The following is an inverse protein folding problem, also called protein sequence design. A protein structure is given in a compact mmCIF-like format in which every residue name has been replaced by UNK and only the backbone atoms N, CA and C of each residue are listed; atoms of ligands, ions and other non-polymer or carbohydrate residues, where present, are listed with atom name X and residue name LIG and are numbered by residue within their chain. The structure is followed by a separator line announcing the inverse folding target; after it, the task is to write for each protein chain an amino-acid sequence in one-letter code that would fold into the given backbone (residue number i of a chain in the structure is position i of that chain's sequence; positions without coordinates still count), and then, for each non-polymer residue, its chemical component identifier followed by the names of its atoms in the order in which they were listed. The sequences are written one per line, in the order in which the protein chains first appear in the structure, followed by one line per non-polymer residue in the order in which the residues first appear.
data_IF_234574202333
#
_entry.id   IF_234574202333
#
_cell.length_a   1.000
_cell.length_b   1.000
_cell.length_c   1.000
_cell.angle_alpha   90.00
_cell.angle_beta   90.00
_cell.angle_gamma   90.00
#
_symmetry.space_group_name_H-M   'P 1'
#
loop_
_entity.id
_entity.type
_entity.pdbx_description
1 polymer ?
#
# COMPACT_ATOMS: atom_id res chain seq x y z
N UNK A 1 -0.07 -42.36 1.40
CA UNK A 1 0.08 -41.32 1.93
C UNK A 1 -0.43 -39.82 1.08
N UNK A 2 -1.22 -39.26 1.70
CA UNK A 2 -2.24 -37.99 1.51
C UNK A 2 -1.18 -36.38 1.90
N UNK A 3 -0.52 -35.76 0.92
CA UNK A 3 -0.07 -34.92 1.41
C UNK A 3 -0.82 -33.76 0.94
N UNK A 4 -0.88 -32.45 2.10
CA UNK A 4 -2.14 -31.61 2.79
C UNK A 4 -1.26 -30.58 1.61
N UNK A 5 -1.65 -29.90 0.83
CA UNK A 5 -1.31 -28.65 0.54
C UNK A 5 -1.97 -26.96 1.32
N UNK A 6 -1.50 -26.92 2.09
CA UNK A 6 -1.95 -25.46 2.77
C UNK A 6 -2.21 -24.19 1.90
N UNK A 7 -2.95 -24.05 1.26
CA UNK A 7 -3.91 -22.55 0.83
C UNK A 7 -3.91 -21.78 1.85
N UNK A 8 -2.73 -20.89 1.44
CA UNK A 8 -3.18 -19.24 2.39
C UNK A 8 -3.87 -18.24 1.70
N UNK A 9 -4.99 -18.62 1.97
CA UNK A 9 -6.11 -17.09 1.36
C UNK A 9 -5.56 -16.11 1.78
N UNK A 10 -5.19 -14.96 1.18
CA UNK A 10 -5.27 -13.70 2.00
C UNK A 10 -6.03 -13.02 0.71
N UNK A 11 -7.61 -12.75 2.01
CA UNK A 11 -8.50 -12.25 1.15
C UNK A 11 -7.79 -10.75 1.48
N UNK A 12 -7.54 -10.03 -0.14
CA UNK A 12 -7.79 -8.06 -0.17
C UNK A 12 -9.36 -7.93 -0.51
N UNK A 13 -10.00 -7.26 0.63
CA UNK A 13 -11.06 -6.62 0.61
C UNK A 13 -10.83 -5.28 0.00
N UNK A 14 -11.06 -5.01 -1.08
CA UNK A 14 -11.17 -3.65 -1.56
C UNK A 14 -12.49 -2.84 -1.10
N UNK A 15 -11.95 -1.80 -0.33
CA UNK A 15 -13.36 -0.72 -0.02
C UNK A 15 -13.64 0.22 -1.63
N UNK A 16 -14.22 -0.15 -2.09
CA UNK A 16 -14.98 0.85 -3.47
C UNK A 16 -14.96 2.31 -2.64
N UNK A 17 -14.38 3.55 -2.77
CA UNK A 17 -14.46 4.82 -3.01
C UNK A 17 -13.94 5.69 -3.08
N UNK A 18 -15.05 6.64 -4.29
CA UNK A 18 -14.92 8.00 -4.76
C UNK A 18 -14.85 7.74 -6.63
N UNK A 19 -15.40 7.65 -7.17
CA UNK A 19 -15.65 8.60 -8.69
C UNK A 19 -16.41 9.38 -8.26
N UNK A 20 -16.21 10.81 -7.97
CA UNK A 20 -17.36 11.83 -7.99
C UNK A 20 -16.97 11.89 -10.04
N UNK A 21 -17.94 11.62 -11.21
CA UNK A 21 -18.23 12.38 -12.47
C UNK A 21 -18.76 13.81 -12.12
N UNK A 22 -18.23 14.49 -12.69
CA UNK A 22 -18.14 16.19 -12.59
C UNK A 22 -18.73 15.81 -14.41
N UNK A 23 -19.91 15.79 -14.46
CA UNK A 23 -20.85 16.03 -15.61
C UNK A 23 -20.75 17.57 -16.43
N UNK A 24 -19.77 17.76 -17.12
CA UNK A 24 -19.70 19.09 -17.82
C UNK A 24 -20.01 19.38 -18.90
N UNK A 25 -21.36 20.09 -18.80
CA UNK A 25 -21.85 20.37 -20.05
C UNK A 25 -22.14 21.64 -20.44
N UNK A 26 -21.33 22.22 -21.69
CA UNK A 26 -21.13 23.30 -22.43
C UNK A 26 -22.37 23.77 -23.00
N UNK A 27 -22.80 24.85 -22.36
CA UNK A 27 -23.98 25.64 -23.07
C UNK A 27 -23.53 27.09 -23.44
N UNK A 28 -23.12 27.29 -24.47
CA UNK A 28 -22.81 28.90 -25.28
C UNK A 28 -23.91 29.63 -25.30
N UNK A 29 -23.82 30.92 -24.86
CA UNK A 29 -24.01 32.21 -25.85
C UNK A 29 -23.93 33.71 -24.81
N UNK A 30 -23.33 34.40 -25.05
CA UNK A 30 -23.40 35.96 -24.91
C UNK A 30 -23.42 36.77 -23.98
N UNK A 31 -22.39 37.45 -23.30
CA UNK A 31 -22.38 38.77 -22.92
C UNK A 31 -23.32 39.72 -22.22
N UNK A 32 -23.18 40.50 -21.25
CA UNK A 32 -22.86 41.87 -21.25
C UNK A 32 -22.53 42.44 -19.63
N UNK A 33 -21.81 43.30 -19.56
CA UNK A 33 -21.37 43.88 -18.09
C UNK A 33 -21.68 43.66 -17.03
N UNK A 34 -21.07 43.54 -15.52
CA UNK A 34 -21.09 44.61 -14.72
C UNK A 34 -19.51 44.42 -13.61
N UNK A 35 -18.46 45.91 -13.50
CA UNK A 35 -18.09 45.97 -12.31
C UNK A 35 -19.17 46.17 -10.92
N UNK A 36 -17.93 45.46 -10.06
CA UNK A 36 -18.13 46.33 -8.72
C UNK A 36 -17.23 45.87 -7.58
N UNK A 37 -16.26 45.88 -7.41
CA UNK A 37 -15.01 46.41 -5.64
C UNK A 37 -16.11 45.62 -4.61
N UNK A 38 -15.01 45.09 -3.77
CA UNK A 38 -14.96 45.50 -2.79
C UNK A 38 -13.57 44.57 -2.18
N UNK A 39 -12.50 45.26 -1.43
CA UNK A 39 -11.70 45.24 -0.82
C UNK A 39 -12.51 45.04 0.53
N UNK A 40 -11.58 44.29 1.90
CA UNK A 40 -11.29 45.15 3.25
C UNK A 40 -10.38 44.02 4.26
N UNK A 41 -9.65 43.95 4.56
CA UNK A 41 -9.05 44.05 6.20
C UNK A 41 -9.59 43.38 7.29
N UNK A 42 -8.66 42.47 7.60
CA UNK A 42 -7.00 42.73 8.81
C UNK A 42 -7.62 43.00 10.22
N UNK A 43 -7.59 42.27 11.03
CA UNK A 43 -6.91 42.51 12.91
C UNK A 43 -7.08 41.30 13.59
N UNK A 44 -6.01 40.80 14.12
CA UNK A 44 -5.06 40.92 14.91
C UNK A 44 -5.65 42.08 16.49
N UNK A 45 -5.77 41.16 17.79
CA UNK A 45 -4.92 41.23 18.84
C UNK A 45 -5.24 40.30 19.96
N UNK A 46 -4.16 39.89 20.98
CA UNK A 46 -3.94 39.50 22.63
C UNK A 46 -5.32 39.73 23.05
N UNK A 47 -5.43 38.97 24.16
CA UNK A 47 -4.94 39.35 25.80
C UNK A 47 -4.62 38.36 26.90
N UNK A 48 -3.30 38.08 27.73
CA UNK A 48 -3.25 37.37 28.67
C UNK A 48 -3.89 37.69 30.11
N UNK A 49 -4.43 36.66 30.94
CA UNK A 49 -4.31 37.11 32.52
C UNK A 49 -3.83 36.30 33.10
N UNK A 50 -3.04 36.46 34.28
CA UNK A 50 -2.40 35.47 35.39
C UNK A 50 -3.06 35.65 36.43
N UNK A 51 -3.28 34.62 37.05
CA UNK A 51 -3.42 34.95 38.59
C UNK A 51 -2.52 33.29 39.39
N UNK A 52 -1.74 33.47 40.29
CA UNK A 52 -1.42 32.92 41.36
C UNK A 52 -2.09 32.77 42.66
N UNK A 53 -1.76 31.77 43.11
CA UNK A 53 -1.98 31.77 45.12
C UNK A 53 -1.63 30.65 45.62
N UNK A 54 -0.49 31.13 46.22
CA UNK A 54 0.11 30.09 47.29
C UNK A 54 -0.49 29.62 48.26
N UNK A 55 -0.67 28.38 49.18
CA UNK A 55 0.93 27.70 50.21
C UNK A 55 -0.01 26.51 50.73
N UNK A 56 0.37 25.72 51.19
CA UNK A 56 0.59 24.93 52.66
C UNK A 56 1.52 24.17 52.38
N UNK A 57 2.65 23.65 53.47
CA UNK A 57 3.98 22.79 54.30
C UNK A 57 3.32 21.94 54.77
N UNK A 58 4.32 21.03 54.59
CA UNK A 58 4.82 20.36 55.95
C UNK A 58 3.97 18.49 56.13
N UNK A 59 4.73 17.31 56.55
CA UNK A 59 6.20 17.31 56.91
C UNK A 59 6.60 15.71 56.33
N UNK A 60 7.82 15.55 55.95
CA UNK A 60 8.57 14.54 55.86
C UNK A 60 8.60 14.37 57.61
N UNK A 61 8.40 12.71 58.27
CA UNK A 61 9.83 11.45 57.93
C UNK A 61 9.93 10.62 59.00
N UNK A 62 10.91 9.55 58.44
CA UNK A 62 11.57 8.49 58.74
C UNK A 62 10.57 7.27 60.06
N UNK A 63 10.77 6.54 59.70
CA UNK A 63 10.68 5.03 61.22
C UNK A 63 11.23 3.96 60.08
N UNK A 64 12.83 4.05 60.38
CA UNK A 64 13.53 2.07 60.12
C UNK A 64 13.02 1.18 61.25
N UNK A 65 12.54 -0.27 60.83
CA UNK A 65 13.40 -0.90 61.58
C UNK A 65 12.98 -2.64 60.90
N UNK A 66 13.36 -3.64 60.26
CA UNK A 66 13.98 -5.11 61.25
C UNK A 66 12.42 -6.11 61.16
N UNK A 67 12.73 -7.30 60.90
CA UNK A 67 13.35 -8.74 60.83
C UNK A 67 12.33 -9.70 60.20
N UNK A 68 13.23 -10.28 58.88
CA UNK A 68 14.04 -11.76 59.45
C UNK A 68 13.10 -13.00 59.50
N UNK A 69 13.05 -13.63 58.98
CA UNK A 69 13.06 -15.02 58.82
C UNK A 69 11.84 -16.14 58.98
N UNK A 70 11.67 -16.98 57.83
CA UNK A 70 11.86 -18.63 57.81
C UNK A 70 10.98 -19.42 58.14
N UNK A 71 9.92 -20.19 57.12
CA UNK A 71 9.89 -21.95 57.86
C UNK A 71 9.98 -22.49 56.54
N UNK A 72 10.38 -23.16 56.31
CA UNK A 72 10.29 -24.53 55.52
C UNK A 72 9.32 -25.66 56.09
N UNK A 73 8.59 -26.24 55.37
CA UNK A 73 8.67 -27.68 55.40
C UNK A 73 8.30 -28.27 53.75
N UNK A 74 8.40 -30.08 53.87
CA UNK A 74 9.53 -30.32 52.38
C UNK A 74 8.24 -30.73 52.03
N UNK A 75 7.92 -31.18 50.52
CA UNK A 75 7.27 -32.23 50.10
C UNK A 75 6.22 -32.88 49.59
N UNK A 76 5.70 -32.98 48.34
CA UNK A 76 6.52 -33.83 47.61
C UNK A 76 6.55 -33.62 45.63
N UNK A 77 7.12 -34.38 44.99
CA UNK A 77 7.19 -33.47 43.42
C UNK A 77 6.34 -34.41 42.60
N UNK A 78 5.77 -33.80 42.07
CA UNK A 78 4.65 -34.14 40.96
C UNK A 78 5.44 -33.16 39.78
N UNK A 79 5.43 -34.76 39.15
CA UNK A 79 6.01 -34.88 37.90
C UNK A 79 5.57 -34.05 36.97
N UNK A 80 5.94 -32.69 36.24
CA UNK A 80 5.38 -31.23 35.54
C UNK A 80 5.41 -32.47 34.23
N UNK A 81 4.35 -32.12 33.52
CA UNK A 81 4.55 -32.55 32.17
C UNK A 81 5.72 -31.35 31.62
N UNK A 82 6.83 -31.68 30.63
CA UNK A 82 7.53 -30.91 29.86
C UNK A 82 6.64 -29.91 29.16
N UNK A 83 5.98 -28.69 29.92
CA UNK A 83 5.16 -28.00 28.51
C UNK A 83 5.88 -27.14 27.77
N UNK A 84 6.91 -27.92 26.71
CA UNK A 84 7.64 -26.92 25.39
C UNK A 84 6.52 -25.92 24.96
N UNK A 85 5.50 -26.44 24.81
CA UNK A 85 4.54 -25.55 24.74
C UNK A 85 4.43 -23.99 25.55
N UNK A 86 4.52 -24.27 26.64
CA UNK A 86 4.62 -22.60 27.69
C UNK A 86 6.11 -22.01 28.04
N UNK A 87 6.99 -23.37 27.74
CA UNK A 87 8.75 -22.49 27.18
C UNK A 87 8.32 -21.56 25.95
N UNK A 88 7.74 -22.21 24.78
CA UNK A 88 7.62 -21.35 23.75
C UNK A 88 7.22 -19.87 23.67
N UNK A 89 5.62 -20.33 24.41
CA UNK A 89 5.00 -19.10 24.86
C UNK A 89 5.75 -18.09 25.62
N UNK A 90 6.11 -18.11 26.91
CA UNK A 90 7.46 -17.42 27.87
C UNK A 90 8.32 -16.88 27.01
N UNK A 91 8.80 -17.79 26.28
CA UNK A 91 9.76 -16.80 25.34
C UNK A 91 9.79 -15.67 24.11
N UNK A 92 9.01 -16.31 23.82
CA UNK A 92 7.64 -15.10 22.59
C UNK A 92 7.28 -14.47 23.77
N UNK A 93 6.80 -14.08 24.44
CA UNK A 93 6.11 -12.90 25.51
C UNK A 93 7.03 -12.05 25.68
N UNK A 94 8.38 -13.19 26.81
CA UNK A 94 9.61 -12.53 27.24
C UNK A 94 10.85 -11.72 26.18
N UNK A 95 10.39 -11.88 24.35
CA UNK A 95 11.05 -11.05 23.44
C UNK A 95 10.26 -10.09 22.94
N UNK A 96 8.66 -10.44 22.82
CA UNK A 96 7.63 -9.49 22.85
C UNK A 96 7.89 -7.82 23.48
N UNK A 97 7.96 -8.51 24.97
CA UNK A 97 8.41 -7.24 25.79
C UNK A 97 9.63 -6.72 25.91
N UNK A 98 10.66 -7.60 25.62
CA UNK A 98 11.71 -6.34 25.33
C UNK A 98 11.97 -5.61 23.99
N UNK A 99 11.29 -6.39 23.07
CA UNK A 99 11.15 -5.00 22.25
C UNK A 99 9.85 -3.96 22.23
N UNK A 100 9.12 -4.44 22.89
CA UNK A 100 8.40 -3.27 22.99
C UNK A 100 8.91 -2.07 24.04
N UNK A 101 9.23 -2.89 24.99
CA UNK A 101 10.61 -2.02 25.82
C UNK A 101 11.42 -1.15 24.82
N UNK A 102 12.27 -1.99 24.18
CA UNK A 102 13.67 -1.43 23.40
C UNK A 102 12.51 -0.07 22.33
N UNK A 103 11.59 -0.55 21.87
CA UNK A 103 10.90 0.67 21.04
C UNK A 103 10.65 1.32 22.07
N UNK A 104 9.96 1.63 22.79
CA UNK A 104 9.53 2.86 23.87
C UNK A 104 10.47 3.84 24.18
N UNK A 105 11.87 3.29 24.44
CA UNK A 105 13.03 3.85 24.94
C UNK A 105 13.33 4.51 23.60
N UNK A 106 13.61 3.33 22.39
CA UNK A 106 14.18 4.19 21.36
C UNK A 106 13.52 5.84 20.64
N UNK A 107 12.01 5.33 20.89
CA UNK A 107 11.08 6.67 20.72
C UNK A 107 11.46 7.96 21.80
N UNK A 108 11.63 7.43 22.77
CA UNK A 108 11.54 8.38 24.10
C UNK A 108 13.30 9.31 23.43
N UNK A 109 13.91 8.85 23.21
CA UNK A 109 15.37 9.02 22.68
C UNK A 109 15.10 9.88 21.85
N UNK A 110 14.69 9.13 20.54
CA UNK A 110 14.32 10.58 19.30
C UNK A 110 13.54 11.10 19.09
N UNK A 111 12.81 11.77 20.55
CA UNK A 111 11.71 13.02 21.05
C UNK A 111 12.58 14.03 21.20
N UNK A 112 13.78 13.54 22.42
CA UNK A 112 14.54 14.24 23.59
C UNK A 112 15.47 14.46 23.35
N UNK A 113 16.41 13.64 22.93
CA UNK A 113 18.26 13.77 22.31
C UNK A 113 18.04 14.10 20.99
N UNK A 114 18.71 15.48 20.63
CA UNK A 114 18.48 15.81 19.13
C UNK A 114 19.89 14.98 18.34
N UNK A 115 21.19 14.63 18.77
CA UNK A 115 21.71 13.59 17.82
C UNK A 115 20.91 12.09 17.57
N UNK A 116 20.06 11.89 18.54
CA UNK A 116 19.55 9.88 18.68
C UNK A 116 19.26 9.92 17.58
N UNK A 117 18.34 11.17 16.20
CA UNK A 117 18.00 10.96 15.34
C UNK A 117 18.94 10.16 13.90
N UNK A 118 20.12 10.92 14.02
CA UNK A 118 21.41 10.76 13.14
C UNK A 118 21.98 9.27 13.65
N UNK A 119 22.04 9.02 14.66
CA UNK A 119 22.82 7.46 15.26
C UNK A 119 22.14 6.52 14.97
N UNK A 120 20.59 6.66 14.87
CA UNK A 120 19.83 6.18 14.49
C UNK A 120 19.81 5.85 12.71
N UNK A 121 20.02 6.39 11.85
CA UNK A 121 20.01 6.79 10.69
C UNK A 121 20.70 5.70 10.30
N UNK A 122 22.37 6.57 10.84
CA UNK A 122 23.87 5.58 11.25
C UNK A 122 23.31 4.12 11.00
N UNK A 123 22.77 3.60 12.16
CA UNK A 123 22.27 2.40 12.21
C UNK A 123 22.09 1.88 11.46
N UNK A 124 20.67 2.14 10.88
CA UNK A 124 19.69 1.55 9.69
C UNK A 124 20.95 1.26 8.82
N UNK A 125 21.48 2.22 8.70
CA UNK A 125 22.27 1.99 7.25
C UNK A 125 23.21 1.23 7.18
N UNK A 126 23.42 0.65 8.29
CA UNK A 126 24.52 -0.65 8.86
C UNK A 126 24.08 -2.02 8.66
N UNK A 127 22.56 -1.68 8.57
CA UNK A 127 21.76 -3.08 9.10
C UNK A 127 21.12 -3.52 7.82
N UNK A 128 21.33 -5.00 7.81
CA UNK A 128 20.51 -5.73 6.35
C UNK A 128 18.81 -5.76 6.67
N UNK A 129 18.16 -5.45 5.42
CA UNK A 129 16.57 -5.90 5.61
C UNK A 129 15.96 -6.89 6.54
N UNK A 130 16.86 -8.01 6.96
CA UNK A 130 15.79 -8.97 7.08
C UNK A 130 16.40 -8.54 8.45
N UNK A 131 17.31 -8.19 8.62
CA UNK A 131 17.58 -7.64 10.48
C UNK A 131 16.24 -7.35 11.30
N UNK A 132 15.74 -7.85 12.31
CA UNK A 132 14.44 -7.59 12.97
C UNK A 132 14.68 -6.37 12.76
N UNK A 133 16.33 -5.38 13.84
CA UNK A 133 16.50 -4.24 13.96
C UNK A 133 16.25 -3.44 13.22
N UNK A 134 16.12 -3.23 11.88
CA UNK A 134 16.00 -2.91 10.39
C UNK A 134 14.55 -2.08 10.30
N UNK A 135 13.65 -2.88 10.87
CA UNK A 135 12.31 -2.36 10.90
C UNK A 135 11.93 -1.75 12.35
N UNK A 136 12.70 -1.99 12.93
CA UNK A 136 11.58 -1.95 14.73
C UNK A 136 12.72 0.07 14.77
N UNK A 137 13.57 0.13 14.08
CA UNK A 137 14.83 1.54 14.14
C UNK A 137 13.46 2.42 13.12
N UNK A 138 13.28 1.56 11.72
CA UNK A 138 12.15 2.66 11.05
C UNK A 138 10.64 2.79 12.32
N UNK A 139 10.56 1.94 12.58
CA UNK A 139 8.75 2.23 13.18
C UNK A 139 8.92 2.65 14.39
N UNK A 140 10.51 3.18 15.35
CA UNK A 140 10.55 3.84 16.05
C UNK A 140 10.86 5.51 15.49
N UNK A 141 11.97 5.84 14.50
CA UNK A 141 11.83 6.86 14.16
C UNK A 141 10.57 7.44 13.43
N UNK A 142 9.60 7.07 13.22
CA UNK A 142 7.81 7.11 12.43
C UNK A 142 7.41 7.28 13.97
N UNK A 143 7.05 6.67 14.98
CA UNK A 143 6.56 6.41 16.15
C UNK A 143 7.04 8.09 16.49
N UNK A 144 8.58 8.21 17.04
CA UNK A 144 8.78 9.44 17.65
C UNK A 144 8.12 10.67 17.89
N UNK A 145 7.21 10.79 16.56
CA UNK A 145 6.68 12.43 16.72
C UNK A 145 7.97 13.57 16.71
N UNK A 146 9.43 13.51 16.13
CA UNK A 146 10.10 14.28 15.64
C UNK A 146 9.81 14.56 14.26
N UNK A 147 9.85 15.86 14.16
CA UNK A 147 9.31 16.62 12.53
C UNK A 147 10.44 16.26 11.89
N UNK A 148 11.58 15.54 11.87
CA UNK A 148 12.55 15.72 11.44
C UNK A 148 12.51 14.23 10.81
N UNK A 149 12.25 13.48 11.47
CA UNK A 149 11.96 12.13 11.37
C UNK A 149 11.28 11.72 9.99
N UNK A 150 10.82 11.94 9.30
CA UNK A 150 10.16 11.83 7.89
C UNK A 150 11.24 12.30 6.81
N UNK A 151 11.63 13.82 6.94
CA UNK A 151 12.79 14.46 5.86
C UNK A 151 13.75 13.27 5.98
N UNK A 152 14.77 12.65 6.77
CA UNK A 152 15.76 12.06 7.51
C UNK A 152 15.60 10.48 6.87
N UNK A 153 14.16 10.37 6.89
CA UNK A 153 14.05 8.72 5.77
C UNK A 153 13.86 9.25 4.72
N UNK A 154 13.79 9.81 3.65
CA UNK A 154 13.37 10.29 2.64
C UNK A 154 14.50 10.67 2.36
N UNK A 155 15.22 11.17 3.16
CA UNK A 155 16.63 11.40 2.50
C UNK A 155 17.63 10.11 2.46
N UNK A 156 17.64 9.24 3.39
CA UNK A 156 18.26 7.56 3.50
C UNK A 156 17.45 6.88 2.16
N UNK A 157 16.37 7.33 2.01
CA UNK A 157 15.87 6.87 0.79
C UNK A 157 16.19 7.03 -0.36
N UNK A 158 16.79 8.76 -1.01
CA UNK A 158 17.55 9.04 -1.91
C UNK A 158 18.46 8.95 -2.14
N UNK A 159 19.20 8.52 -0.94
CA UNK A 159 20.48 8.18 -0.87
C UNK A 159 20.49 6.55 -1.41
N UNK A 160 19.81 5.91 -1.24
CA UNK A 160 19.56 4.45 -1.40
C UNK A 160 19.00 4.30 -3.31
N UNK A 161 18.12 5.33 -3.22
CA UNK A 161 17.47 5.01 -4.46
C UNK A 161 18.86 5.41 -5.99
N UNK A 162 19.54 6.05 -5.45
CA UNK A 162 21.20 5.93 -6.63
C UNK A 162 22.10 5.14 -6.50
N UNK A 163 22.00 3.91 -5.55
CA UNK A 163 22.55 2.55 -5.55
C UNK A 163 22.04 1.85 -6.62
N UNK A 164 22.63 0.80 -7.00
CA UNK A 164 22.07 -0.07 -8.07
C UNK A 164 22.10 -1.37 -7.67
N UNK A 165 22.77 -1.79 -6.43
CA UNK A 165 22.68 -3.20 -5.59
C UNK A 165 21.05 -3.62 -5.16
N UNK A 166 20.99 -4.93 -5.15
CA UNK A 166 19.67 -5.07 -4.62
C UNK A 166 19.38 -5.05 -3.25
N UNK A 167 20.10 -4.94 -2.44
CA UNK A 167 19.97 -4.78 -0.82
C UNK A 167 19.91 -3.06 -0.73
N UNK A 168 20.21 -1.98 -1.37
CA UNK A 168 20.16 -1.15 -0.84
C UNK A 168 18.32 -1.08 -1.86
N UNK A 169 17.73 -1.46 -3.00
CA UNK A 169 16.76 -1.17 -3.61
C UNK A 169 15.52 -2.09 -2.78
N UNK A 170 16.04 -3.39 -2.00
CA UNK A 170 15.12 -3.33 -0.96
C UNK A 170 14.75 -2.52 0.03
N UNK A 171 16.00 -1.76 0.75
CA UNK A 171 15.65 -0.92 1.70
C UNK A 171 15.01 0.60 1.29
N UNK A 172 15.60 0.94 -0.17
CA UNK A 172 14.65 1.79 -0.69
C UNK A 172 12.94 1.54 -0.48
N UNK A 173 12.85 0.78 -0.94
CA UNK A 173 11.15 0.17 -0.75
C UNK A 173 11.14 0.17 0.27
N UNK A 174 11.92 -0.56 1.42
CA UNK A 174 10.93 -0.96 2.75
C UNK A 174 11.00 0.85 3.67
N UNK A 175 11.97 1.59 3.33
CA UNK A 175 11.66 2.68 4.26
C UNK A 175 10.04 3.42 3.37
N UNK A 176 10.54 3.32 2.27
CA UNK A 176 8.97 4.34 1.41
C UNK A 176 7.70 3.32 2.22
N UNK A 177 7.70 2.40 1.60
CA UNK A 177 6.50 1.67 2.51
C UNK A 177 6.31 1.95 3.87
N UNK A 178 6.93 2.39 4.51
CA UNK A 178 6.88 2.50 5.99
C UNK A 178 6.37 4.04 5.87
N UNK A 179 7.07 5.36 5.03
CA UNK A 179 6.50 6.01 5.21
C UNK A 179 5.65 6.96 4.29
N UNK A 180 4.44 5.97 4.07
CA UNK A 180 3.52 5.87 2.85
C UNK A 180 2.66 6.66 2.81
N UNK A 181 3.09 8.42 3.65
CA UNK A 181 2.10 9.71 3.32
C UNK A 181 2.35 10.12 2.05
N UNK A 182 2.24 9.86 0.84
CA UNK A 182 2.09 10.54 -0.43
C UNK A 182 3.73 11.27 -0.84
N UNK A 183 4.39 10.10 -1.42
CA UNK A 183 5.68 10.78 -2.17
C UNK A 183 5.66 11.91 -2.81
N UNK A 184 5.94 12.96 -2.30
CA UNK A 184 6.13 13.66 -3.25
C UNK A 184 7.48 14.46 -4.18
N UNK A 185 8.21 13.54 -3.56
CA UNK A 185 10.01 13.85 -4.65
C UNK A 185 9.74 13.41 -5.20
N UNK A 186 10.15 14.24 -6.51
CA UNK A 186 9.80 13.37 -8.03
C UNK A 186 11.02 12.74 -8.29
N UNK A 187 12.24 12.70 -7.55
CA UNK A 187 13.27 11.97 -7.65
C UNK A 187 12.90 10.27 -7.13
N UNK A 188 12.05 10.07 -6.01
CA UNK A 188 11.87 8.97 -5.40
C UNK A 188 10.57 8.18 -6.19
N UNK A 189 9.73 9.31 -7.18
CA UNK A 189 8.85 8.49 -7.96
C UNK A 189 9.73 8.00 -9.61
N UNK A 190 10.75 8.88 -9.60
CA UNK A 190 11.53 8.48 -10.92
C UNK A 190 12.05 7.25 -10.46
N UNK A 191 12.94 6.87 -9.28
CA UNK A 191 13.69 5.86 -9.05
C UNK A 191 12.36 4.86 -8.49
N UNK A 192 11.39 4.55 -8.04
CA UNK A 192 10.32 3.99 -8.34
C UNK A 192 9.51 3.25 -9.43
N UNK A 193 9.39 4.72 -10.58
CA UNK A 193 9.58 3.93 -12.05
C UNK A 193 10.49 3.34 -12.72
N UNK A 194 11.30 3.63 -12.57
CA UNK A 194 12.83 2.74 -12.84
C UNK A 194 12.75 1.45 -12.19
N UNK A 195 12.66 1.06 -10.90
CA UNK A 195 12.69 -0.01 -10.57
C UNK A 195 11.15 -0.96 -11.06
N UNK A 196 10.29 -0.41 -11.21
CA UNK A 196 9.30 -0.92 -11.41
C UNK A 196 9.28 -1.37 -13.26
N UNK A 197 9.89 -0.61 -14.06
CA UNK A 197 9.59 -0.86 -15.30
C UNK A 197 11.26 -0.96 -16.22
N UNK A 198 11.59 0.02 -15.67
CA UNK A 198 13.06 -0.05 -16.47
C UNK A 198 14.17 -0.78 -16.49
N UNK A 199 14.48 -1.22 -14.50
CA UNK A 199 15.62 -1.83 -13.79
C UNK A 199 15.12 -3.91 -14.01
N UNK A 200 16.26 -4.39 -14.05
CA UNK A 200 16.28 -6.08 -14.00
C UNK A 200 16.22 -6.34 -12.61
N UNK A 201 15.04 -5.04 -11.96
CA UNK A 201 14.61 -5.64 -9.90
C UNK A 201 13.71 -7.10 -10.50
N UNK A 202 13.95 -7.63 -9.31
CA UNK A 202 13.09 -9.25 -9.09
C UNK A 202 11.69 -8.89 -9.01
N UNK A 203 11.09 -9.82 -9.60
CA UNK A 203 9.29 -9.16 -9.64
C UNK A 203 8.72 -8.76 -8.43
N UNK A 204 9.56 -9.53 -7.67
CA UNK A 204 8.66 -8.96 -5.97
C UNK A 204 9.21 -7.36 -5.51
N UNK A 205 10.23 -6.76 -5.65
CA UNK A 205 10.77 -5.83 -5.98
C UNK A 205 9.81 -4.25 -6.92
N UNK A 206 9.37 -5.23 -8.31
CA UNK A 206 9.03 -4.67 -9.13
C UNK A 206 7.62 -4.17 -8.51
N UNK A 207 6.88 -5.02 -8.39
CA UNK A 207 5.34 -5.07 -7.80
C UNK A 207 5.05 -4.40 -6.80
N UNK A 208 5.95 -4.15 -5.89
CA UNK A 208 6.26 -3.41 -4.34
C UNK A 208 6.58 -1.59 -5.20
N UNK A 209 7.07 -1.70 -6.22
CA UNK A 209 7.40 -0.37 -6.30
C UNK A 209 6.57 0.17 -7.16
N UNK A 210 5.32 -0.62 -8.01
CA UNK A 210 4.11 -0.39 -8.22
C UNK A 210 3.18 0.13 -7.24
N UNK A 211 3.03 -0.79 -6.05
CA UNK A 211 2.07 -0.51 -5.21
C UNK A 211 2.18 1.09 -4.80
N UNK A 212 3.66 1.43 -4.25
CA UNK A 212 4.07 2.67 -3.55
C UNK A 212 3.26 3.63 -4.58
N UNK A 213 3.78 3.79 -6.14
CA UNK A 213 3.29 4.86 -7.25
C UNK A 213 1.67 5.33 -6.97
N UNK A 214 1.60 6.39 -6.63
CA UNK A 214 -0.02 6.42 -6.89
C UNK A 214 -0.20 7.41 -8.41
N UNK A 215 -1.10 6.93 -8.94
CA UNK A 215 -1.50 7.23 -10.45
C UNK A 215 -1.66 8.46 -11.00
N UNK A 216 -2.30 9.28 -9.61
CA UNK A 216 -1.90 10.69 -9.81
C UNK A 216 -0.93 11.28 -9.74
N UNK A 217 -0.13 11.00 -9.74
CA UNK A 217 1.52 11.40 -8.98
C UNK A 217 2.05 11.55 -10.24
N UNK A 218 1.66 10.54 -11.32
CA UNK A 218 2.53 11.10 -12.89
C UNK A 218 2.20 11.65 -13.95
N UNK A 219 3.07 12.47 -14.43
CA UNK A 219 2.89 12.89 -15.51
C UNK A 219 2.05 12.27 -16.68
N UNK A 220 2.02 12.77 -17.77
CA UNK A 220 1.02 11.81 -18.60
C UNK A 220 2.19 11.14 -19.47
N UNK A 221 3.54 12.01 -19.71
CA UNK A 221 4.34 11.30 -20.22
C UNK A 221 4.87 10.05 -19.69
N UNK A 222 5.28 9.74 -18.29
CA UNK A 222 5.38 8.72 -17.14
C UNK A 222 4.27 7.83 -17.76
N UNK A 223 3.35 8.08 -17.23
CA UNK A 223 1.75 7.56 -17.08
C UNK A 223 2.15 6.40 -18.43
N UNK A 224 2.35 7.14 -19.83
CA UNK A 224 2.56 6.32 -20.94
C UNK A 224 3.23 5.76 -21.35
N UNK A 225 4.74 5.73 -20.44
CA UNK A 225 6.13 4.85 -20.57
C UNK A 225 5.77 3.95 -19.70
N UNK A 226 4.94 4.21 -18.44
CA UNK A 226 4.81 2.46 -16.99
C UNK A 226 3.69 1.43 -18.22
N UNK A 227 2.71 2.31 -18.71
CA UNK A 227 1.14 1.54 -19.39
C UNK A 227 2.05 0.64 -20.33
N UNK A 228 2.91 1.19 -21.06
CA UNK A 228 3.38 0.74 -22.30
C UNK A 228 4.31 -0.81 -22.13
N UNK A 229 4.95 -0.13 -20.98
CA UNK A 229 6.09 -0.69 -20.46
C UNK A 229 5.30 -2.78 -19.72
N UNK A 230 4.50 -2.03 -18.85
CA UNK A 230 3.56 -2.36 -17.78
C UNK A 230 2.48 -4.14 -18.92
N UNK A 231 2.52 -3.41 -20.18
CA UNK A 231 1.40 -4.13 -21.08
C UNK A 231 2.56 -5.08 -22.08
N UNK A 232 3.55 -4.84 -22.07
CA UNK A 232 4.34 -5.60 -22.94
C UNK A 232 5.28 -6.91 -21.92
N UNK A 233 5.60 -6.35 -20.22
CA UNK A 233 5.26 -7.41 -19.38
C UNK A 233 4.00 -8.53 -19.32
N UNK A 234 2.67 -7.96 -19.09
CA UNK A 234 1.63 -8.56 -19.07
C UNK A 234 1.54 -9.85 -20.14
N UNK A 235 1.83 -9.53 -21.76
CA UNK A 235 2.18 -10.44 -22.38
C UNK A 235 3.22 -11.47 -22.39
N UNK A 236 4.62 -11.28 -22.17
CA UNK A 236 5.30 -11.48 -21.89
C UNK A 236 5.80 -12.63 -19.99
N UNK A 237 4.63 -12.56 -19.17
CA UNK A 237 4.30 -13.32 -18.22
C UNK A 237 3.34 -14.10 -18.12
N UNK A 238 3.64 -15.38 -17.26
CA UNK A 238 2.64 -16.80 -17.41
C UNK A 238 1.93 -16.66 -16.21
N UNK A 239 0.75 -17.35 -15.60
CA UNK A 239 0.66 -17.54 -14.44
C UNK A 239 -0.03 -16.49 -13.80
N UNK A 240 -0.48 -16.50 -12.14
CA UNK A 240 -0.44 -15.48 -11.20
C UNK A 240 0.12 -14.27 -11.48
N UNK A 241 1.24 -14.28 -11.91
CA UNK A 241 1.91 -12.83 -11.83
C UNK A 241 1.44 -12.45 -13.33
N UNK A 242 0.95 -12.52 -14.33
CA UNK A 242 0.33 -12.00 -15.51
C UNK A 242 -0.88 -11.43 -15.00
N UNK A 243 -2.36 -11.86 -14.25
CA UNK A 243 -2.94 -11.30 -13.63
C UNK A 243 -2.72 -10.12 -12.71
N UNK A 244 -1.58 -10.15 -11.50
CA UNK A 244 -1.25 -8.90 -10.98
C UNK A 244 -0.52 -7.86 -11.74
N UNK A 245 0.14 -8.50 -12.35
CA UNK A 245 0.91 -7.71 -13.41
C UNK A 245 -0.33 -6.27 -14.38
N UNK A 246 -1.68 -7.45 -14.56
CA UNK A 246 -2.84 -6.44 -15.50
C UNK A 246 -3.41 -5.86 -14.27
N UNK A 247 -3.40 -6.15 -12.92
CA UNK A 247 -4.28 -5.07 -12.47
C UNK A 247 -3.47 -3.76 -11.97
N UNK A 248 -2.39 -3.96 -11.38
CA UNK A 248 -1.53 -3.03 -12.05
C UNK A 248 -1.15 -1.94 -13.60
N UNK A 249 -1.30 -2.77 -14.60
CA UNK A 249 -1.65 -1.90 -16.06
C UNK A 249 -2.75 -1.14 -16.25
N UNK A 250 -4.34 -1.76 -15.80
CA UNK A 250 -5.43 -1.43 -15.45
C UNK A 250 -5.81 0.10 -14.36
N UNK A 251 -4.86 -0.08 -13.42
CA UNK A 251 -4.72 1.02 -12.41
C UNK A 251 -4.12 2.68 -13.15
N UNK A 252 -2.63 1.86 -14.08
CA UNK A 252 -2.41 2.96 -14.17
C UNK A 252 -2.45 3.85 -15.58
N UNK A 253 -3.42 2.82 -16.38
CA UNK A 253 -4.50 3.37 -18.23
C UNK A 253 -5.26 3.95 -17.25
N UNK A 254 -5.67 4.91 -18.48
CA UNK A 254 -6.76 5.72 -18.49
C UNK A 254 -7.97 4.88 -19.14
N UNK A 255 -9.31 5.48 -19.02
CA UNK A 255 -10.40 5.09 -18.77
C UNK A 255 -10.55 4.45 -20.58
N UNK A 256 -10.21 4.89 -21.31
CA UNK A 256 -10.23 4.90 -22.76
C UNK A 256 -9.23 3.87 -23.40
N UNK A 257 -7.70 3.80 -22.79
CA UNK A 257 -6.86 3.19 -22.95
C UNK A 257 -7.42 1.53 -22.56
N UNK A 258 -8.11 1.46 -21.55
CA UNK A 258 -8.03 0.32 -21.08
C UNK A 258 -9.21 -0.74 -21.51
N UNK A 259 -10.38 0.16 -22.36
CA UNK A 259 -11.06 -1.16 -23.36
C UNK A 259 -10.04 -1.76 -24.29
N UNK A 260 -9.07 -0.86 -25.17
CA UNK A 260 -8.15 -0.83 -25.88
C UNK A 260 -7.09 -2.36 -25.52
N UNK A 261 -6.97 -2.12 -24.43
CA UNK A 261 -5.85 -3.23 -24.11
C UNK A 261 -6.53 -4.71 -23.81
N UNK A 262 -7.67 -4.30 -23.02
CA UNK A 262 -8.76 -5.69 -22.94
C UNK A 262 -8.82 -6.31 -24.18
N UNK A 263 -9.08 -5.45 -24.95
CA UNK A 263 -9.36 -6.20 -26.29
C UNK A 263 -8.31 -6.70 -27.25
N UNK A 264 -7.35 -6.20 -27.14
CA UNK A 264 -6.03 -6.76 -27.75
C UNK A 264 -5.79 -7.78 -26.74
N UNK A 265 -5.89 -8.21 -25.77
CA UNK A 265 -5.98 -9.51 -24.54
C UNK A 265 -6.78 -10.58 -25.04
N UNK A 266 -8.03 -10.26 -25.18
CA UNK A 266 -8.86 -11.35 -25.98
C UNK A 266 -8.49 -11.55 -26.96
N UNK A 267 -8.14 -11.16 -27.87
CA UNK A 267 -7.81 -11.57 -29.23
C UNK A 267 -6.44 -12.49 -29.14
N UNK A 268 -5.39 -12.55 -28.35
CA UNK A 268 -4.36 -13.38 -27.77
C UNK A 268 -4.67 -14.45 -27.34
N UNK A 269 -3.42 -14.70 -27.57
CA UNK A 269 -3.54 -16.79 -27.03
C UNK A 269 -3.96 -17.77 -25.61
N UNK A 270 -2.90 -16.42 -24.59
CA UNK A 270 -3.34 -16.95 -23.47
C UNK A 270 -4.48 -17.08 -22.90
N UNK A 271 -5.18 -17.93 -22.70
CA UNK A 271 -6.64 -18.10 -21.99
C UNK A 271 -6.73 -17.41 -20.37
N UNK A 272 -5.61 -17.85 -20.12
CA UNK A 272 -5.28 -17.00 -18.49
C UNK A 272 -5.67 -15.65 -18.30
N UNK A 273 -4.90 -14.73 -19.70
CA UNK A 273 -5.24 -13.41 -19.76
C UNK A 273 -6.25 -13.11 -19.90
N UNK A 274 -7.09 -14.32 -21.07
CA UNK A 274 -8.57 -13.56 -21.14
C UNK A 274 -9.48 -13.64 -20.04
N UNK A 275 -9.11 -14.79 -19.08
CA UNK A 275 -10.15 -14.88 -17.81
C UNK A 275 -10.27 -13.52 -16.57
N UNK A 276 -8.62 -13.42 -16.46
CA UNK A 276 -8.47 -12.15 -16.31
C UNK A 276 -8.84 -10.41 -16.38
N UNK A 277 -9.04 -10.49 -17.78
CA UNK A 277 -9.62 -9.84 -18.40
C UNK A 277 -11.38 -9.75 -18.27
N UNK A 278 -11.41 -10.80 -18.36
CA UNK A 278 -13.30 -11.03 -17.92
C UNK A 278 -13.68 -10.39 -16.29
N UNK A 279 -12.46 -11.01 -15.19
CA UNK A 279 -12.65 -10.69 -14.22
C UNK A 279 -12.39 -8.84 -13.51
N UNK A 280 -11.68 -9.01 -14.41
CA UNK A 280 -11.19 -6.98 -14.65
C UNK A 280 -12.46 -5.95 -14.94
N UNK A 281 -13.27 -6.69 -16.34
CA UNK A 281 -14.55 -6.18 -16.56
C UNK A 281 -15.37 -6.43 -15.21
N UNK A 282 -15.38 -7.43 -15.09
CA UNK A 282 -16.93 -8.05 -14.20
C UNK A 282 -16.60 -7.58 -12.55
N UNK A 283 -15.50 -6.66 -12.07
CA UNK A 283 -15.01 -5.94 -11.30
C UNK A 283 -15.43 -4.62 -11.41
N UNK A 284 -15.31 -4.32 -12.47
CA UNK A 284 -15.56 -2.87 -13.01
C UNK A 284 -14.20 -1.44 -13.21
N UNK A 285 -13.29 -2.38 -13.36
CA UNK A 285 -11.51 -2.12 -13.45
C UNK A 285 -11.45 -1.70 -14.93
N UNK A 286 -12.14 -2.48 -15.40
CA UNK A 286 -12.48 -2.04 -17.27
C UNK A 286 -13.67 -1.25 -17.35
N UNK A 287 -13.78 -0.76 -17.86
CA UNK A 287 -15.46 -0.05 -18.27
C UNK A 287 -15.80 -0.73 -19.29
N UNK A 288 -17.33 -0.54 -19.12
CA UNK A 288 -17.95 -1.14 -20.66
C UNK A 288 -17.59 -0.16 -21.54
N UNK A 289 -17.50 -0.97 -22.93
CA UNK A 289 -17.64 0.60 -23.94
C UNK A 289 -18.08 -0.69 -25.50
N UNK A 290 -18.13 0.34 -26.31
CA UNK A 290 -19.03 -0.21 -27.45
C UNK A 290 -18.10 -1.15 -28.41
N UNK A 291 -16.58 -1.14 -28.93
CA UNK A 291 -15.28 -1.82 -28.68
C UNK A 291 -15.80 -3.40 -28.37
N UNK A 292 -15.56 -3.28 -27.24
CA UNK A 292 -15.54 -4.41 -26.05
C UNK A 292 -16.60 -5.20 -26.32
N UNK A 293 -17.66 -4.44 -26.31
CA UNK A 293 -19.10 -4.99 -26.20
C UNK A 293 -18.95 -5.79 -27.50
N UNK A 294 -18.98 -5.59 -28.76
CA UNK A 294 -18.79 -6.14 -29.99
C UNK A 294 -18.42 -7.55 -30.41
N UNK A 295 -16.74 -7.17 -29.70
CA UNK A 295 -15.69 -8.55 -29.65
C UNK A 295 -16.45 -9.23 -28.77
N UNK A 296 -17.40 -8.67 -27.05
CA UNK A 296 -17.71 -10.05 -26.36
C UNK A 296 -19.32 -10.60 -27.41
N UNK A 297 -19.56 -9.94 -28.02
CA UNK A 297 -20.71 -10.73 -28.78
C UNK A 297 -20.62 -11.62 -29.59
N UNK A 298 -19.64 -11.09 -30.35
CA UNK A 298 -18.76 -12.03 -31.45
C UNK A 298 -18.56 -13.95 -30.61
N UNK A 299 -17.85 -13.14 -29.43
CA UNK A 299 -17.40 -14.72 -28.54
C UNK A 299 -18.32 -15.25 -28.17
N UNK A 300 -19.39 -15.09 -27.45
CA UNK A 300 -20.53 -15.15 -27.33
C UNK A 300 -21.57 -16.15 -28.13
N UNK A 301 -21.67 -15.54 -29.26
CA UNK A 301 -22.57 -15.96 -30.64
C UNK A 301 -21.45 -17.23 -30.79
N UNK A 302 -20.55 -16.87 -30.74
CA UNK A 302 -19.85 -18.26 -31.18
C UNK A 302 -19.50 -19.67 -30.46
N UNK A 303 -20.90 -20.79 -29.93
CA UNK A 303 -20.71 -21.50 -28.95
C UNK A 303 -19.86 -22.64 -29.10
N UNK A 304 -18.84 -22.62 -30.33
CA UNK A 304 -17.32 -23.37 -29.87
C UNK A 304 -16.03 -22.59 -29.60
N UNK A 305 -16.51 -21.65 -29.03
CA UNK A 305 -14.97 -20.67 -28.48
C UNK A 305 -15.30 -21.27 -27.10
N UNK A 306 -14.10 -21.48 -26.56
CA UNK A 306 -14.17 -21.71 -25.08
C UNK A 306 -14.65 -20.67 -24.23
N UNK A 307 -14.33 -19.31 -24.44
CA UNK A 307 -15.26 -18.37 -23.70
C UNK A 307 -16.45 -17.70 -24.09
N UNK A 308 -17.21 -18.54 -24.69
CA UNK A 308 -18.71 -17.86 -25.13
C UNK A 308 -18.85 -18.06 -23.43
N UNK A 309 -19.36 -18.90 -22.82
CA UNK A 309 -20.21 -18.61 -21.44
C UNK A 309 -19.95 -17.51 -21.15
N UNK A 310 -18.47 -17.14 -20.73
CA UNK A 310 -17.95 -15.69 -19.66
C UNK A 310 -18.40 -15.17 -20.58
N UNK A 311 -18.39 -14.93 -21.83
CA UNK A 311 -18.72 -13.39 -22.46
C UNK A 311 -19.87 -13.48 -22.45
N UNK A 312 -20.93 -14.46 -22.39
CA UNK A 312 -22.58 -13.87 -22.28
C UNK A 312 -22.61 -13.77 -20.43
N UNK A 313 -21.83 -14.26 -19.88
CA UNK A 313 -22.13 -13.96 -18.65
C UNK A 313 -21.54 -12.01 -17.87
N UNK A 314 -20.69 -12.04 -18.70
CA UNK A 314 -19.97 -10.98 -18.16
C UNK A 314 -20.80 -9.46 -19.20
N UNK A 315 -21.66 -9.83 -20.41
CA UNK A 315 -22.13 -9.29 -21.24
C UNK A 315 -23.69 -8.70 -20.46
N UNK A 316 -24.28 -9.51 -20.23
CA UNK A 316 -25.88 -9.50 -19.53
C UNK A 316 -25.73 -8.67 -18.17
N UNK A 317 -24.34 -8.61 -17.46
CA UNK A 317 -24.25 -7.97 -15.86
C UNK A 317 -23.82 -6.60 -16.33
N UNK A 318 -22.70 -6.31 -17.04
CA UNK A 318 -22.15 -5.39 -17.09
C UNK A 318 -22.36 -4.22 -18.19
N UNK A 319 -22.83 -4.32 -19.61
CA UNK A 319 -23.36 -3.94 -20.92
C UNK A 319 -24.60 -3.57 -20.77
N UNK A 320 -24.87 -2.33 -21.62
CA UNK A 320 -26.05 -2.22 -22.11
C UNK A 320 -25.95 -2.96 -23.24
N UNK A 321 -27.46 -4.02 -23.18
CA UNK A 321 -28.05 -4.51 -24.21
C UNK A 321 -29.36 -4.01 -24.70
N UNK A 322 -29.27 -3.69 -26.27
CA UNK A 322 -30.51 -3.84 -26.87
C UNK A 322 -31.54 -5.13 -26.82
N UNK A 323 -32.63 -4.97 -27.00
CA UNK A 323 -33.54 -6.09 -26.52
C UNK A 323 -33.46 -7.38 -27.98
N UNK A 324 -32.88 -7.50 -28.58
CA UNK A 324 -33.01 -8.08 -29.66
C UNK A 324 -31.51 -8.73 -29.64
N UNK A 325 -30.16 -7.79 -28.73
CA UNK A 325 -28.85 -8.75 -28.56
C UNK A 325 -29.45 -9.23 -26.95
N UNK A 326 -29.95 -8.90 -26.09
CA UNK A 326 -30.35 -9.49 -24.80
C UNK A 326 -31.08 -11.15 -24.99
N UNK A 327 -31.92 -10.57 -26.35
CA UNK A 327 -33.05 -12.02 -26.53
C UNK A 327 -32.08 -13.21 -27.24
N UNK A 328 -31.08 -12.59 -28.00
CA UNK A 328 -30.47 -13.67 -28.67
C UNK A 328 -29.56 -14.39 -27.62
N UNK A 329 -28.42 -14.05 -26.27
CA UNK A 329 -27.78 -13.70 -25.76
C UNK A 329 -29.03 -14.80 -24.61
N UNK A 330 -30.08 -14.76 -24.25
CA UNK A 330 -30.80 -15.92 -23.48
C UNK A 330 -31.52 -17.03 -24.30
N UNK A 331 -31.17 -17.20 -26.07
CA UNK A 331 -31.74 -18.27 -26.16
C UNK A 331 -30.85 -19.49 -26.81
N UNK A 332 -29.31 -19.22 -26.44
CA UNK A 332 -28.14 -19.84 -26.25
C UNK A 332 -27.55 -20.62 -25.20
#
# INVERSE_FOLDING_TARGET
MKNLRLALSFGACFIAGYLVAAVYHPTAVDSRHQTSAMQSVLAQETTNSRRDTSSTLYPSDNGISSNMQTGHTNNPIVATPTNKQALEKSHQEQTENKSAQRFDALKHSLRNDPNSLDDTISQLENLSIEDPEFNLLISAIKGASNPQSDAALFELAEHYAMQTDPQSQQKFIAILASTSTNIQSEQLINSLIDMAVINHSDNYSSVEALNLIQPYQLSQADRDILTRELENKVFDTEGDEAEMLLSQLMRFSASEQRSEIASNMLEGDSNMLKEAVFDSINSGSIPAAEPLKTLLLDIAFNQQHPLSGEAQYTLLNNFALSQQEYTQLQNH
#
